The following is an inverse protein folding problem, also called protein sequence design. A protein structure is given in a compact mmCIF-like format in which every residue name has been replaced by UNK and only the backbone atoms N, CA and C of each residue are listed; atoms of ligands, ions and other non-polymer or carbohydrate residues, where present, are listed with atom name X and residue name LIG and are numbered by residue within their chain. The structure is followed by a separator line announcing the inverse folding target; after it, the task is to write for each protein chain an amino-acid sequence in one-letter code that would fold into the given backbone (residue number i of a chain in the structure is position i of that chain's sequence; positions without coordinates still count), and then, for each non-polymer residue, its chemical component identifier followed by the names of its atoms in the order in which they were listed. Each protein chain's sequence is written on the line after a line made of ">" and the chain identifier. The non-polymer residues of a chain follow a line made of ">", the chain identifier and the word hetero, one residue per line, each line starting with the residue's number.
data_IF_119033034825
#
_entry.id   IF_119033034825
#
_cell.length_a   1.000
_cell.length_b   1.000
_cell.length_c   1.000
_cell.angle_alpha   90.00
_cell.angle_beta   90.00
_cell.angle_gamma   90.00
#
_symmetry.space_group_name_H-M   'P 1'
#
loop_
_entity.id
_entity.type
_entity.pdbx_description
1 polymer ?
#
# COMPACT_ATOMS: atom_id res chain seq x y z
N UNK A 1 -1.31 -0.10 24.69
CA UNK A 1 0.39 -0.33 24.39
C UNK A 1 0.99 1.52 23.98
N UNK A 2 2.36 1.52 24.41
CA UNK A 2 3.11 2.43 24.21
C UNK A 2 3.87 1.91 22.75
N UNK A 3 4.23 2.79 22.13
CA UNK A 3 5.31 2.61 20.77
C UNK A 3 6.50 1.87 20.50
N UNK A 4 7.02 1.69 22.14
CA UNK A 4 8.12 1.16 22.54
C UNK A 4 7.41 -0.44 21.94
N UNK A 5 6.75 -1.07 22.90
CA UNK A 5 6.08 -2.28 22.80
C UNK A 5 5.42 -2.47 21.42
N UNK A 6 4.75 -1.56 20.81
CA UNK A 6 4.18 -1.90 19.83
C UNK A 6 5.21 -2.37 18.53
N UNK A 7 6.73 -0.79 18.67
CA UNK A 7 7.48 -1.78 18.49
C UNK A 7 8.13 -3.16 18.23
N UNK A 8 8.10 -3.50 19.58
CA UNK A 8 8.66 -5.05 20.17
C UNK A 8 7.59 -5.80 18.97
N UNK A 9 6.42 -5.70 19.02
CA UNK A 9 5.28 -7.11 18.91
C UNK A 9 5.30 -7.38 17.13
N UNK A 10 5.48 -6.35 16.89
CA UNK A 10 5.43 -5.92 15.39
C UNK A 10 6.46 -6.16 14.40
N UNK A 11 7.75 -6.12 15.17
CA UNK A 11 9.07 -5.54 14.82
C UNK A 11 9.29 -4.57 13.50
N UNK A 12 8.35 -3.43 13.39
CA UNK A 12 8.55 -2.13 12.90
C UNK A 12 9.46 -1.29 14.35
N UNK A 13 10.14 -0.37 13.56
CA UNK A 13 10.93 0.82 13.64
C UNK A 13 10.33 1.78 14.34
N UNK A 14 9.97 1.98 15.30
CA UNK A 14 9.37 3.48 16.14
C UNK A 14 9.52 4.41 14.86
N UNK A 15 10.48 4.88 14.14
CA UNK A 15 10.28 5.61 13.07
C UNK A 15 9.42 5.68 12.02
N UNK A 16 9.31 4.31 11.70
CA UNK A 16 8.60 3.46 10.89
C UNK A 16 6.76 3.86 11.59
N UNK A 17 6.87 3.56 12.51
CA UNK A 17 5.44 3.61 12.94
C UNK A 17 4.70 5.30 12.80
N UNK A 18 6.20 5.70 13.35
CA UNK A 18 5.73 7.74 14.08
C UNK A 18 5.13 7.98 12.56
N UNK A 19 5.71 7.56 11.09
CA UNK A 19 5.63 7.48 9.84
C UNK A 19 4.19 7.57 9.91
N UNK A 20 3.73 6.08 10.09
CA UNK A 20 1.89 5.69 9.36
C UNK A 20 1.29 6.66 10.45
N UNK A 21 1.68 6.38 11.64
CA UNK A 21 0.61 7.90 12.39
C UNK A 21 1.08 9.14 11.13
N UNK A 22 1.31 9.89 11.07
CA UNK A 22 1.49 10.79 10.31
C UNK A 22 0.76 10.71 9.32
N UNK A 23 0.89 9.77 8.57
CA UNK A 23 -0.08 9.37 6.90
C UNK A 23 -1.02 9.32 7.28
N UNK A 24 -1.64 8.80 8.17
CA UNK A 24 -3.17 8.09 8.95
C UNK A 24 -3.49 6.69 8.64
N UNK A 25 -2.32 5.85 8.75
CA UNK A 25 -2.36 4.34 9.05
C UNK A 25 -2.26 4.25 10.22
N UNK A 26 -1.72 4.67 11.44
CA UNK A 26 -2.32 4.68 12.82
C UNK A 26 -2.70 5.92 13.71
N UNK A 27 -3.71 5.49 14.41
CA UNK A 27 -4.42 5.97 15.22
C UNK A 27 -4.69 5.58 16.30
N UNK A 28 -3.31 6.26 17.40
CA UNK A 28 -3.33 6.11 18.87
C UNK A 28 -3.82 7.36 19.70
N UNK A 29 -4.37 6.76 20.54
CA UNK A 29 -4.95 7.78 22.14
C UNK A 29 -3.76 8.56 22.51
N UNK A 30 -4.15 9.97 22.59
CA UNK A 30 -3.11 10.98 23.00
C UNK A 30 -3.30 10.83 24.58
N UNK A 31 -2.20 10.23 25.54
CA UNK A 31 -2.32 10.71 26.85
C UNK A 31 -2.13 11.70 27.40
N UNK A 32 -2.58 11.94 28.88
CA UNK A 32 -2.31 13.46 29.02
C UNK A 32 -0.94 13.87 29.24
N UNK A 33 -0.03 12.94 29.54
CA UNK A 33 1.45 12.85 29.66
C UNK A 33 2.30 13.38 28.21
N UNK A 34 0.95 13.23 26.95
CA UNK A 34 1.80 13.49 25.57
C UNK A 34 2.31 12.06 25.13
N UNK A 35 2.27 10.94 25.69
CA UNK A 35 2.54 9.70 25.04
C UNK A 35 1.25 9.65 24.21
N UNK A 36 1.58 8.79 23.26
CA UNK A 36 0.48 7.73 22.40
C UNK A 36 0.09 6.54 23.32
N UNK A 37 -1.05 5.91 23.51
CA UNK A 37 -1.61 4.41 23.54
C UNK A 37 -2.20 3.58 22.18
N UNK A 38 -1.95 3.03 22.22
CA UNK A 38 -2.26 2.13 20.68
C UNK A 38 -3.20 0.70 21.68
N UNK A 39 -4.33 0.40 21.13
CA UNK A 39 -4.35 -0.50 21.51
C UNK A 39 -4.15 -1.90 20.85
N UNK A 40 -4.73 -3.27 21.14
CA UNK A 40 -3.70 -4.50 21.41
C UNK A 40 -4.38 -4.87 19.76
N UNK A 41 -5.57 -4.34 18.84
CA UNK A 41 -5.54 -4.76 18.13
C UNK A 41 -4.65 -4.10 16.93
N UNK A 42 -4.34 -2.68 17.04
CA UNK A 42 -3.33 -2.29 16.50
C UNK A 42 -2.03 -3.40 15.77
N UNK A 43 -1.58 -4.26 16.54
CA UNK A 43 -0.63 -4.92 16.00
C UNK A 43 -1.00 -6.24 15.18
N UNK A 44 -2.66 -6.51 15.23
CA UNK A 44 -3.13 -7.32 13.90
C UNK A 44 -3.30 -6.59 12.94
N UNK A 45 -3.66 -4.94 12.68
CA UNK A 45 -4.21 -4.10 11.69
C UNK A 45 -2.58 -4.18 11.26
N UNK A 46 -1.53 -3.63 11.97
CA UNK A 46 0.00 -4.02 11.38
C UNK A 46 0.18 -4.83 10.71
N UNK A 47 -0.15 -6.11 10.81
CA UNK A 47 0.19 -7.28 10.64
C UNK A 47 -0.68 -7.65 9.24
N UNK A 48 -1.52 -6.69 9.25
CA UNK A 48 -2.53 -6.93 7.92
C UNK A 48 -1.73 -5.65 6.42
N UNK A 49 -1.37 -4.58 7.06
CA UNK A 49 -0.88 -4.45 6.41
C UNK A 49 0.45 -4.58 5.65
N UNK A 50 1.24 -5.08 6.74
CA UNK A 50 2.34 -6.03 5.96
C UNK A 50 1.82 -6.83 4.79
N UNK A 51 1.14 -7.79 5.34
CA UNK A 51 0.32 -9.04 4.27
C UNK A 51 0.21 -7.93 2.79
N UNK A 52 -0.76 -6.85 2.94
CA UNK A 52 -1.22 -6.42 1.94
C UNK A 52 0.25 -5.36 1.21
N UNK A 53 1.32 -5.07 2.08
CA UNK A 53 2.19 -4.68 1.44
C UNK A 53 3.61 -5.82 0.31
N UNK A 54 2.99 -7.15 1.30
CA UNK A 54 3.63 -8.06 0.00
C UNK A 54 2.64 -9.10 -0.69
N UNK A 55 1.53 -8.60 -1.07
CA UNK A 55 1.03 -8.81 -2.15
C UNK A 55 0.78 -7.44 -3.26
N UNK A 56 2.19 -7.12 -3.33
CA UNK A 56 2.09 -5.22 -4.14
C UNK A 56 1.26 -3.97 -3.43
N UNK A 57 0.69 -4.53 -2.38
CA UNK A 57 -0.59 -3.19 -2.28
C UNK A 57 0.89 -2.01 -1.82
N UNK A 58 0.18 -0.76 -2.42
CA UNK A 58 0.91 0.53 -1.65
C UNK A 58 0.76 1.17 -0.25
N UNK A 59 0.82 1.44 0.80
CA UNK A 59 0.19 2.08 1.90
C UNK A 59 -0.31 3.26 1.41
N UNK A 60 -0.46 4.05 0.10
CA UNK A 60 -1.65 4.86 -0.38
C UNK A 60 -2.74 3.89 -0.67
N UNK A 61 -2.48 2.93 -1.31
CA UNK A 61 -3.98 2.19 -1.88
C UNK A 61 -4.30 1.64 -0.58
N UNK A 62 -3.33 1.29 0.51
CA UNK A 62 -4.65 0.97 1.64
C UNK A 62 -5.36 1.90 2.20
N UNK A 63 -4.00 2.90 2.54
CA UNK A 63 -4.82 4.43 3.05
C UNK A 63 -6.05 4.99 2.77
N UNK A 64 -6.44 4.36 1.62
CA UNK A 64 -7.42 4.90 0.94
C UNK A 64 -9.13 3.68 1.51
N UNK A 65 -8.66 2.84 2.18
CA UNK A 65 -9.92 2.06 2.25
C UNK A 65 -9.25 2.11 3.93
N UNK A 66 -8.58 2.92 4.84
CA UNK A 66 -7.79 2.82 5.80
C UNK A 66 -8.96 2.62 6.90
N UNK A 67 -10.18 3.37 7.12
CA UNK A 67 -11.09 3.46 7.99
C UNK A 67 -11.95 1.84 8.15
N UNK A 68 -12.17 1.67 6.77
CA UNK A 68 -13.19 0.44 6.60
C UNK A 68 -12.51 -1.00 7.30
N UNK A 69 -11.10 -0.82 6.73
CA UNK A 69 -10.19 -2.04 6.80
C UNK A 69 -9.98 -1.87 8.64
N UNK A 70 -9.34 -0.89 9.43
CA UNK A 70 -9.26 -0.60 10.70
C UNK A 70 -10.04 -1.06 11.43
N UNK A 71 -11.56 -1.07 11.05
CA UNK A 71 -12.57 -1.50 12.00
C UNK A 71 -13.51 -2.58 11.64
N UNK A 72 -12.69 -3.30 10.28
CA UNK A 72 -12.82 -4.40 10.16
C UNK A 72 -11.80 -4.85 9.24
N UNK A 73 -10.96 -5.90 9.66
CA UNK A 73 -9.89 -6.08 8.98
C UNK A 73 -10.55 -7.10 8.10
N UNK A 74 -11.32 -8.15 8.70
CA UNK A 74 -11.52 -9.70 7.98
C UNK A 74 -13.02 -9.05 7.15
N UNK A 75 -13.12 -7.98 7.13
CA UNK A 75 -14.41 -7.64 6.18
C UNK A 75 -14.35 -8.07 4.97
N UNK A 76 -15.23 -8.86 3.94
CA UNK A 76 -15.08 -9.58 3.09
C UNK A 76 -15.04 -8.51 2.06
N UNK A 77 -16.18 -7.46 2.24
CA UNK A 77 -16.34 -6.19 1.35
C UNK A 77 -15.26 -5.29 1.14
N UNK A 78 -14.89 -4.96 2.56
CA UNK A 78 -13.33 -4.43 2.85
C UNK A 78 -12.34 -5.07 1.81
N UNK A 79 -12.54 -6.04 2.24
CA UNK A 79 -10.99 -6.73 0.90
C UNK A 79 -11.22 -6.56 -0.43
N UNK A 80 -12.46 -6.82 -0.82
CA UNK A 80 -12.98 -6.95 -2.04
C UNK A 80 -13.23 -5.58 -2.55
N UNK A 81 -13.10 -4.57 -2.01
CA UNK A 81 -13.30 -3.44 -2.67
C UNK A 81 -11.22 -2.95 -2.71
N UNK A 82 -10.56 -3.04 -1.68
CA UNK A 82 -9.23 -3.08 -2.01
C UNK A 82 -8.90 -3.91 -2.96
N UNK A 83 -8.94 -4.99 -3.72
CA UNK A 83 -8.87 -5.95 -4.39
C UNK A 83 -9.06 -4.87 -5.92
N UNK A 84 -10.34 -5.22 -5.82
CA UNK A 84 -10.97 -4.64 -7.06
C UNK A 84 -10.26 -3.25 -7.28
N UNK A 85 -9.89 -2.58 -6.44
CA UNK A 85 -8.81 -1.29 -6.91
C UNK A 85 -7.57 -1.72 -7.67
N UNK A 86 -7.01 -2.49 -6.58
CA UNK A 86 -5.52 -3.22 -7.27
C UNK A 86 -5.61 -3.79 -8.75
N UNK A 87 -6.77 -4.65 -9.07
CA UNK A 87 -6.76 -5.52 -10.20
C UNK A 87 -6.89 -4.28 -11.34
N UNK A 88 -7.93 -2.96 -11.00
CA UNK A 88 -7.69 -1.89 -11.79
C UNK A 88 -6.61 -1.37 -12.47
N UNK A 89 -5.38 -0.88 -11.09
CA UNK A 89 -3.89 -0.46 -11.82
C UNK A 89 -3.53 -2.05 -12.21
N UNK A 90 -3.29 -2.52 -12.27
CA UNK A 90 -2.75 -3.94 -12.84
C UNK A 90 -3.62 -4.04 -14.00
N UNK A 91 -4.68 -4.65 -14.19
CA UNK A 91 -5.16 -3.92 -15.64
C UNK A 91 -4.62 -2.61 -16.60
N UNK A 92 -4.92 -1.42 -15.99
CA UNK A 92 -3.79 -0.53 -16.62
C UNK A 92 -2.40 -0.83 -16.85
N UNK A 93 -1.67 -0.99 -16.36
CA UNK A 93 -0.56 -1.63 -15.93
C UNK A 93 0.01 -2.75 -17.16
N UNK A 94 -0.85 -3.63 -17.37
CA UNK A 94 -0.79 -4.84 -18.43
C UNK A 94 -1.21 -3.83 -19.84
N UNK A 95 -2.38 -2.67 -20.14
CA UNK A 95 -2.37 -2.32 -21.05
C UNK A 95 -1.33 -1.19 -21.79
N UNK A 96 -0.60 -0.69 -20.58
CA UNK A 96 0.29 0.12 -21.24
C UNK A 96 1.74 -0.96 -21.72
N UNK A 97 1.98 -1.87 -21.07
CA UNK A 97 2.83 -2.84 -21.03
C UNK A 97 2.49 -3.36 -22.83
N UNK A 98 1.28 -3.68 -23.11
CA UNK A 98 0.93 -3.90 -24.22
C UNK A 98 1.10 -3.09 -25.03
N UNK A 99 1.03 -2.18 -24.95
CA UNK A 99 1.12 -1.11 -26.07
C UNK A 99 2.44 -0.66 -26.86
N UNK A 100 3.23 -0.79 -25.01
CA UNK A 100 4.67 -0.32 -25.37
C UNK A 100 5.70 -1.51 -25.95
N UNK A 101 4.93 -2.59 -25.72
CA UNK A 101 5.66 -4.16 -26.47
C UNK A 101 5.29 -3.41 -28.17
N UNK A 102 4.40 -4.04 -28.25
CA UNK A 102 3.82 -3.22 -30.01
C UNK A 102 4.57 -2.09 -30.53
N UNK A 103 5.10 -1.57 -29.72
CA UNK A 103 5.79 0.05 -30.06
C UNK A 103 7.21 -0.25 -30.57
N UNK A 104 7.91 -1.22 -29.51
CA UNK A 104 8.80 -1.76 -29.71
C UNK A 104 8.99 -2.62 -30.77
N UNK A 105 8.25 -3.74 -30.37
CA UNK A 105 8.02 -4.45 -31.75
C UNK A 105 8.00 -4.17 -33.53
N UNK A 106 7.37 -2.77 -33.62
CA UNK A 106 7.12 -2.27 -34.59
C UNK A 106 8.61 -1.26 -35.12
N UNK A 107 9.63 -1.49 -33.77
CA UNK A 107 10.24 -1.06 -34.55
C UNK A 107 11.89 -1.58 -35.00
N UNK A 108 11.41 -2.91 -34.56
CA UNK A 108 12.52 -3.54 -34.72
C UNK A 108 13.03 -4.17 -36.17
N UNK A 109 14.24 -3.98 -36.11
CA UNK A 109 14.64 -3.83 -37.87
C UNK A 109 14.47 -2.90 -38.85
N UNK A 110 14.08 -1.64 -38.05
CA UNK A 110 14.13 -0.57 -38.65
C UNK A 110 15.46 -0.18 -39.10
N UNK A 111 16.42 -0.36 -38.13
CA UNK A 111 17.65 0.37 -38.38
C UNK A 111 17.98 2.08 -37.65
N UNK A 112 16.82 1.91 -37.13
CA UNK A 112 16.51 3.40 -36.59
C UNK A 112 15.43 3.52 -34.99
N UNK A 113 15.84 2.52 -34.32
CA UNK A 113 14.89 2.31 -33.13
C UNK A 113 14.70 3.14 -32.19
N UNK A 114 15.18 4.67 -32.08
CA UNK A 114 15.38 5.43 -31.01
C UNK A 114 14.61 6.42 -31.70
N UNK A 115 14.34 6.81 -33.18
CA UNK A 115 13.53 7.99 -33.45
C UNK A 115 11.96 7.57 -33.17
N UNK A 116 11.61 8.92 -32.60
CA UNK A 116 9.78 8.43 -32.08
C UNK A 116 9.01 8.73 -33.86
N UNK A 117 9.80 9.68 -34.60
CA UNK A 117 8.49 10.45 -35.21
C UNK A 117 9.21 10.19 -36.85
N UNK A 118 9.25 8.48 -37.21
CA UNK A 118 9.75 8.16 -38.68
C UNK A 118 8.45 8.49 -39.34
N UNK A 119 8.49 9.56 -40.12
CA UNK A 119 7.21 9.59 -41.56
C UNK A 119 7.89 9.08 -42.54
#
# INVERSE_FOLDING_TARGET
>A
MRIGELSARTGLSKDTLRFYERIGLLDGDRLPNGYRDFPPETVVWLRYVRTAQTLGFTLAEIGRHGEELRDAPDSAAALSALFEDKIRVVDARMAELTALRADLTSRVGTGCPLRADRT
#
